data_IF_184688330357
#
_entry.id   IF_184688330357
#
_cell.length_a   1.000
_cell.length_b   1.000
_cell.length_c   1.000
_cell.angle_alpha   90.00
_cell.angle_beta   90.00
_cell.angle_gamma   90.00
#
_symmetry.space_group_name_H-M   'P 1'
#
loop_
_entity.id
_entity.type
_entity.pdbx_description
1 polymer ?
#
# COMPACT_ATOMS: atom_id res chain seq x y z
N UNK A 1 -3.85 36.13 29.09
CA UNK A 1 -4.36 35.07 28.91
C UNK A 1 -5.04 35.71 27.10
N UNK A 2 -4.54 35.02 26.42
CA UNK A 2 -4.77 35.04 25.23
C UNK A 2 -4.92 33.82 24.40
N UNK A 3 -5.56 33.68 23.54
CA UNK A 3 -5.52 32.69 22.07
C UNK A 3 -5.69 30.96 22.58
N UNK A 4 -6.75 30.93 23.67
CA UNK A 4 -6.97 28.94 23.39
C UNK A 4 -8.47 29.07 22.41
N UNK A 5 -8.84 29.97 22.46
CA UNK A 5 -10.25 30.34 21.25
C UNK A 5 -9.43 30.22 19.62
N UNK A 6 -8.73 30.75 19.03
CA UNK A 6 -8.32 30.70 17.55
C UNK A 6 -7.74 29.14 17.01
N UNK A 7 -7.65 28.23 18.05
CA UNK A 7 -7.57 26.72 17.16
C UNK A 7 -8.55 26.11 17.22
N UNK A 8 -9.42 26.35 18.33
CA UNK A 8 -10.87 25.32 18.09
C UNK A 8 -11.77 26.18 16.83
N UNK A 9 -11.81 26.90 16.19
CA UNK A 9 -12.16 27.56 15.46
C UNK A 9 -12.08 27.14 14.03
N UNK A 10 -10.35 27.62 13.60
CA UNK A 10 -9.62 27.03 13.15
C UNK A 10 -9.71 25.33 12.52
N UNK A 11 -9.67 24.57 13.28
CA UNK A 11 -10.66 22.66 13.01
C UNK A 11 -11.89 22.84 12.95
N UNK A 12 -12.57 23.65 13.35
CA UNK A 12 -13.90 23.51 13.11
C UNK A 12 -14.20 23.77 11.50
N UNK A 13 -13.19 25.10 11.15
CA UNK A 13 -13.91 24.94 9.67
C UNK A 13 -12.79 24.79 8.75
N UNK A 14 -11.91 23.47 9.25
CA UNK A 14 -11.12 22.31 8.35
C UNK A 14 -12.05 21.01 8.41
N UNK A 15 -12.82 21.27 9.67
CA UNK A 15 -13.68 20.25 9.82
C UNK A 15 -14.82 20.20 8.54
N UNK A 16 -15.61 21.48 8.62
CA UNK A 16 -16.65 21.30 7.59
C UNK A 16 -16.13 22.07 6.51
N UNK A 17 -15.09 22.20 5.63
CA UNK A 17 -14.72 22.19 5.00
C UNK A 17 -14.93 23.61 4.21
N UNK A 18 -14.73 24.69 5.17
CA UNK A 18 -15.26 26.56 4.89
C UNK A 18 -13.91 26.77 5.11
N UNK A 19 -12.56 26.56 5.69
CA UNK A 19 -11.17 27.08 5.89
C UNK A 19 -10.67 27.56 4.06
N UNK A 20 -10.31 28.83 4.21
CA UNK A 20 -9.73 29.10 2.61
C UNK A 20 -8.06 29.38 3.30
N UNK A 21 -7.47 29.14 2.18
CA UNK A 21 -5.83 29.34 2.09
C UNK A 21 -5.58 30.36 0.85
N UNK A 22 -4.40 31.10 1.48
CA UNK A 22 -4.18 32.32 0.34
C UNK A 22 -2.45 31.28 0.19
N UNK A 23 -2.44 31.38 -1.32
CA UNK A 23 -1.00 31.26 -1.59
C UNK A 23 -0.60 32.52 -1.14
N UNK A 24 0.99 32.59 0.16
CA UNK A 24 1.91 33.45 0.18
C UNK A 24 2.80 33.20 -0.71
N UNK A 25 3.26 34.38 -1.26
CA UNK A 25 4.90 34.29 -2.12
C UNK A 25 5.72 34.52 -1.40
N UNK A 26 6.00 34.09 -0.15
CA UNK A 26 7.23 34.28 1.51
C UNK A 26 6.57 33.15 2.42
N UNK A 27 8.13 33.24 2.09
CA UNK A 27 7.75 31.75 3.93
C UNK A 27 7.05 32.56 4.89
N UNK A 28 5.81 32.43 5.15
CA UNK A 28 5.36 33.07 6.43
C UNK A 28 6.14 32.05 8.11
N UNK A 29 6.42 32.64 9.18
CA UNK A 29 7.04 32.49 10.78
C UNK A 29 5.91 31.43 11.01
N UNK A 30 6.27 30.55 11.61
CA UNK A 30 5.64 29.42 12.01
C UNK A 30 4.84 30.12 13.07
N UNK A 31 3.50 29.47 13.42
CA UNK A 31 2.70 29.80 14.33
C UNK A 31 3.39 29.26 16.37
N UNK A 32 3.61 28.67 15.82
CA UNK A 32 4.74 27.98 16.94
C UNK A 32 5.79 27.79 17.81
N UNK A 33 6.33 29.32 17.65
CA UNK A 33 7.95 29.72 18.10
C UNK A 33 7.36 31.18 18.60
N UNK A 34 7.36 31.43 20.20
CA UNK A 34 8.02 32.85 20.64
C UNK A 34 8.88 33.31 20.36
N UNK A 35 9.02 34.56 19.39
CA UNK A 35 10.31 35.29 19.59
C UNK A 35 11.54 35.03 20.07
N UNK A 36 12.31 34.26 19.26
CA UNK A 36 13.80 34.53 19.03
C UNK A 36 14.32 34.94 17.53
N UNK A 37 15.07 36.11 17.94
CA UNK A 37 16.01 36.73 16.64
C UNK A 37 15.91 36.00 15.35
N UNK A 38 16.49 36.32 14.20
CA UNK A 38 16.41 35.47 13.02
C UNK A 38 18.31 35.70 12.50
N UNK A 39 18.49 34.24 12.36
CA UNK A 39 20.15 34.06 12.31
C UNK A 39 20.19 32.82 11.60
N UNK A 40 19.52 32.43 10.86
CA UNK A 40 20.01 31.44 9.54
C UNK A 40 19.15 31.69 8.20
N UNK A 41 19.42 32.77 7.53
CA UNK A 41 19.19 33.10 6.23
C UNK A 41 19.78 31.95 5.28
N UNK A 42 19.64 30.41 5.24
CA UNK A 42 19.98 29.95 4.19
C UNK A 42 19.24 30.50 2.66
N UNK A 43 19.63 31.61 1.84
CA UNK A 43 19.55 31.76 0.68
C UNK A 43 20.14 31.15 -0.38
N UNK A 44 18.66 30.01 -0.94
CA UNK A 44 19.02 28.99 -1.70
C UNK A 44 18.79 30.14 -3.30
N UNK A 45 19.26 30.17 -4.52
CA UNK A 45 19.03 30.94 -5.54
C UNK A 45 17.20 30.90 -6.16
N UNK A 46 16.98 31.78 -6.21
CA UNK A 46 14.89 31.49 -6.49
C UNK A 46 15.57 30.50 -8.07
N UNK A 47 14.63 29.29 -8.18
CA UNK A 47 13.94 28.36 -9.17
C UNK A 47 12.70 28.42 -8.85
N UNK A 48 11.45 29.00 -9.61
CA UNK A 48 10.19 29.34 -9.16
C UNK A 48 9.30 28.15 -9.04
N UNK A 49 10.06 26.93 -8.75
CA UNK A 49 9.27 25.46 -8.95
C UNK A 49 8.48 25.41 -7.20
N UNK A 50 6.99 25.70 -7.51
CA UNK A 50 6.26 25.37 -6.47
C UNK A 50 6.47 24.37 -5.79
N UNK A 51 6.84 24.28 -4.76
CA UNK A 51 7.39 23.49 -3.99
C UNK A 51 6.82 23.51 -2.08
N UNK A 52 5.44 23.43 -2.19
CA UNK A 52 5.00 24.26 -1.33
C UNK A 52 4.40 22.52 -0.84
N UNK A 53 5.33 22.02 -0.30
CA UNK A 53 5.29 20.12 0.29
C UNK A 53 5.93 20.69 1.73
N UNK A 54 5.62 20.82 3.29
CA UNK A 54 6.12 21.11 4.27
C UNK A 54 7.43 19.70 3.96
N UNK A 55 8.57 19.90 4.38
CA UNK A 55 9.24 18.76 4.13
C UNK A 55 10.12 18.44 5.28
N UNK A 56 9.14 17.30 6.26
CA UNK A 56 9.52 16.97 7.29
C UNK A 56 10.87 17.16 7.69
N UNK A 57 11.79 17.70 8.40
CA UNK A 57 13.09 17.43 8.84
C UNK A 57 13.40 15.81 9.56
N UNK A 58 14.83 16.18 9.29
CA UNK A 58 15.05 14.76 9.69
C UNK A 58 15.06 14.93 11.53
N UNK A 59 14.54 14.06 12.18
CA UNK A 59 14.25 14.09 13.55
C UNK A 59 16.03 14.48 14.62
N UNK A 60 16.30 15.20 14.62
CA UNK A 60 17.36 15.27 15.85
C UNK A 60 16.81 14.36 16.94
N UNK A 61 17.09 13.53 17.63
CA UNK A 61 17.23 12.63 18.79
C UNK A 61 16.57 12.73 19.53
N UNK A 62 15.40 12.19 19.53
CA UNK A 62 14.22 12.26 20.38
C UNK A 62 12.90 12.01 19.82
N UNK A 63 12.74 10.40 19.84
CA UNK A 63 11.40 9.65 19.09
C UNK A 63 9.69 10.06 20.11
N UNK A 64 9.28 10.37 19.04
CA UNK A 64 8.10 10.89 19.94
C UNK A 64 7.50 9.53 19.69
N UNK A 65 6.42 9.24 19.77
CA UNK A 65 5.64 7.88 20.32
C UNK A 65 4.72 7.48 18.61
N UNK A 66 4.82 9.02 18.00
CA UNK A 66 4.35 8.85 16.36
C UNK A 66 5.00 7.75 15.72
N UNK A 67 6.26 7.83 16.01
CA UNK A 67 7.76 7.05 15.03
C UNK A 67 7.55 5.41 16.02
N UNK A 68 6.81 5.32 17.24
CA UNK A 68 6.83 4.06 17.51
C UNK A 68 5.90 2.82 16.25
N UNK A 69 5.35 3.26 15.34
CA UNK A 69 4.19 2.51 14.56
C UNK A 69 4.66 2.76 13.24
N UNK A 70 6.14 3.17 12.75
CA UNK A 70 6.09 2.99 11.50
C UNK A 70 6.68 1.07 11.06
N UNK A 71 5.34 0.73 10.11
CA UNK A 71 5.81 -0.48 9.78
C UNK A 71 7.14 -0.37 8.81
N UNK A 72 8.05 -1.45 9.26
CA UNK A 72 8.73 -1.59 8.66
C UNK A 72 9.46 -2.24 7.40
N UNK A 73 9.44 -2.11 6.27
CA UNK A 73 9.23 -2.61 5.00
C UNK A 73 10.83 -2.87 4.61
N UNK A 74 10.83 -4.41 3.98
CA UNK A 74 11.82 -4.87 3.02
C UNK A 74 11.40 -5.78 1.56
N UNK A 75 12.59 -5.05 0.58
CA UNK A 75 11.91 -5.23 -0.63
C UNK A 75 12.65 -6.61 -1.17
N UNK A 76 11.63 -7.91 -0.97
CA UNK A 76 12.12 -9.21 -1.73
C UNK A 76 11.94 -8.89 -3.17
N UNK A 77 13.04 -9.41 -4.02
CA UNK A 77 12.67 -9.62 -5.73
C UNK A 77 12.17 -10.45 -5.67
N UNK A 78 11.58 -10.92 -6.77
CA UNK A 78 10.86 -12.53 -7.79
C UNK A 78 11.21 -12.21 -8.63
N UNK A 79 11.33 -13.51 -9.43
CA UNK A 79 11.98 -13.47 -10.68
C UNK A 79 10.19 -13.40 -11.34
N UNK A 80 10.95 -12.49 -12.42
CA UNK A 80 9.76 -12.31 -13.34
C UNK A 80 9.89 -13.43 -14.93
N UNK A 81 9.46 -14.59 -14.46
CA UNK A 81 8.41 -15.34 -15.48
C UNK A 81 7.42 -15.94 -15.69
N UNK A 82 6.68 -14.35 -15.20
CA UNK A 82 4.70 -14.76 -15.55
C UNK A 82 4.12 -14.98 -14.20
N UNK A 83 4.72 -15.61 -13.17
CA UNK A 83 4.31 -16.26 -11.52
C UNK A 83 4.89 -14.84 -10.66
N UNK A 84 5.09 -13.52 -11.24
CA UNK A 84 5.22 -13.07 -10.24
C UNK A 84 4.37 -12.62 -8.49
N UNK A 85 3.69 -12.57 -9.78
CA UNK A 85 2.41 -12.27 -7.95
C UNK A 85 2.11 -13.35 -7.22
N UNK A 86 1.82 -14.40 -7.45
CA UNK A 86 2.17 -15.61 -6.61
C UNK A 86 3.46 -16.57 -6.04
N UNK A 87 4.63 -15.82 -6.81
CA UNK A 87 6.33 -16.02 -6.22
C UNK A 87 5.83 -14.93 -4.70
N UNK A 88 5.66 -13.59 -4.85
CA UNK A 88 5.63 -12.71 -4.00
C UNK A 88 4.86 -12.92 -2.61
N UNK A 89 3.69 -13.51 -2.94
CA UNK A 89 2.77 -14.20 -1.88
C UNK A 89 3.29 -15.38 -1.43
N UNK A 90 3.93 -16.52 -1.86
CA UNK A 90 4.74 -17.92 -1.55
C UNK A 90 5.26 -17.13 -0.70
N UNK A 91 6.37 -16.15 -1.20
CA UNK A 91 7.55 -15.55 -0.63
C UNK A 91 7.35 -15.02 1.11
N UNK A 92 6.28 -13.95 0.96
CA UNK A 92 5.59 -13.16 1.95
C UNK A 92 5.40 -13.97 3.34
N UNK A 93 4.28 -15.52 2.84
CA UNK A 93 4.08 -16.62 3.43
C UNK A 93 4.83 -16.93 4.06
N UNK A 94 5.96 -17.18 3.75
CA UNK A 94 7.34 -18.21 4.11
C UNK A 94 8.04 -17.20 5.19
N UNK A 95 8.18 -16.00 4.56
CA UNK A 95 8.56 -15.33 5.58
C UNK A 95 8.35 -14.81 6.81
N UNK A 96 7.02 -14.54 6.61
CA UNK A 96 5.88 -14.94 7.85
C UNK A 96 6.06 -16.14 8.65
N UNK A 97 6.27 -17.23 8.54
CA UNK A 97 6.65 -18.57 8.83
C UNK A 97 7.66 -18.22 9.50
N UNK A 98 8.70 -17.71 9.23
CA UNK A 98 10.29 -17.49 8.97
C UNK A 98 10.72 -19.15 8.21
N UNK A 99 10.21 -19.60 7.75
CA UNK A 99 11.21 -20.40 6.18
C UNK A 99 11.74 -20.23 5.68
N UNK A 100 13.22 -20.25 5.10
CA UNK A 100 14.00 -19.84 4.45
C UNK A 100 13.18 -20.98 2.63
N UNK A 101 12.72 -20.24 1.51
CA UNK A 101 12.57 -20.71 0.25
C UNK A 101 13.48 -20.57 -1.00
N UNK A 102 14.01 -22.02 -1.36
CA UNK A 102 14.61 -22.11 -2.21
C UNK A 102 13.73 -21.63 -3.57
N UNK A 103 14.55 -21.17 -4.76
CA UNK A 103 14.24 -20.70 -5.83
C UNK A 103 13.43 -21.50 -6.84
N UNK A 104 13.47 -22.96 -6.58
CA UNK A 104 12.70 -24.15 -7.18
C UNK A 104 11.37 -24.13 -6.31
N UNK A 105 11.75 -24.24 -5.24
CA UNK A 105 10.32 -24.37 -3.75
C UNK A 105 9.62 -23.24 -4.36
N UNK A 106 10.01 -22.13 -3.90
CA UNK A 106 9.59 -20.81 -4.53
C UNK A 106 8.32 -20.97 -5.69
N UNK A 107 8.50 -21.79 -6.89
CA UNK A 107 8.07 -22.27 -7.82
C UNK A 107 7.53 -23.00 -8.07
N UNK A 108 7.80 -24.13 -7.35
CA UNK A 108 6.77 -25.32 -7.58
C UNK A 108 5.29 -24.62 -6.39
N UNK A 109 5.63 -24.01 -5.80
CA UNK A 109 4.67 -23.60 -4.35
C UNK A 109 3.81 -22.34 -4.81
N UNK A 110 4.27 -21.33 -6.31
CA UNK A 110 3.73 -20.79 -6.80
C UNK A 110 2.59 -21.23 -8.09
N UNK A 111 2.74 -22.50 -8.57
CA UNK A 111 2.20 -22.92 -9.40
C UNK A 111 1.23 -23.55 -9.00
N UNK A 112 1.38 -24.44 -7.43
CA UNK A 112 0.59 -25.23 -6.44
C UNK A 112 -0.80 -23.90 -6.21
N UNK A 113 -0.33 -22.50 -5.56
CA UNK A 113 -1.00 -21.59 -5.41
C UNK A 113 -2.11 -21.17 -6.41
N UNK A 114 -1.54 -21.08 -7.71
CA UNK A 114 -1.94 -20.62 -8.76
C UNK A 114 -3.05 -21.53 -9.17
N UNK A 115 -2.98 -22.88 -9.34
CA UNK A 115 -3.59 -24.06 -9.41
C UNK A 115 -4.97 -24.53 -8.68
N UNK A 116 -4.37 -23.86 -7.33
CA UNK A 116 -5.85 -23.88 -5.98
C UNK A 116 -6.44 -22.96 -6.50
N UNK A 117 -6.33 -21.44 -7.33
CA UNK A 117 -7.24 -20.00 -7.52
C UNK A 117 -7.92 -20.87 -8.74
N UNK A 118 -7.48 -21.18 -9.53
CA UNK A 118 -8.31 -22.46 -10.43
C UNK A 118 -8.75 -22.81 -10.30
N UNK A 119 -8.96 -24.13 -9.22
CA UNK A 119 -9.94 -25.10 -8.79
C UNK A 119 -11.17 -23.83 -8.09
N UNK A 120 -10.46 -23.07 -7.28
CA UNK A 120 -11.98 -22.22 -6.82
C UNK A 120 -12.84 -21.59 -7.51
N UNK A 121 -12.35 -21.15 -8.49
CA UNK A 121 -12.84 -19.81 -9.63
C UNK A 121 -13.47 -20.67 -10.41
N UNK A 122 -13.02 -22.32 -10.76
CA UNK A 122 -13.46 -22.41 -11.94
C UNK A 122 -14.04 -23.95 -12.14
N UNK A 123 -13.65 -24.93 -11.42
CA UNK A 123 -14.50 -26.11 -10.86
C UNK A 123 -15.41 -25.97 -10.14
N UNK A 124 -15.17 -25.10 -9.05
CA UNK A 124 -16.70 -25.25 -8.23
C UNK A 124 -17.73 -23.95 -7.94
N UNK A 125 -18.64 -24.57 -8.51
CA UNK A 125 -19.96 -23.96 -8.82
C UNK A 125 -20.20 -23.21 -7.07
N UNK A 126 -19.95 -24.02 -6.76
CA UNK A 126 -20.17 -23.67 -4.99
C UNK A 126 -19.12 -22.74 -4.21
N UNK A 127 -18.24 -22.78 -3.89
CA UNK A 127 -16.93 -22.50 -3.58
C UNK A 127 -16.97 -21.15 -4.61
N UNK A 128 -17.14 -21.10 -5.69
CA UNK A 128 -17.30 -19.24 -6.45
C UNK A 128 -18.07 -18.53 -6.02
N UNK A 129 -19.27 -18.94 -5.67
CA UNK A 129 -20.65 -18.15 -4.98
C UNK A 129 -19.86 -16.94 -3.48
N UNK A 130 -18.87 -18.01 -3.02
CA UNK A 130 -18.20 -17.05 -1.60
C UNK A 130 -17.32 -16.24 -1.74
N UNK A 131 -16.66 -15.91 -3.23
CA UNK A 131 -15.92 -15.15 -3.76
C UNK A 131 -16.35 -14.44 -4.86
N UNK A 132 -17.66 -13.59 -4.76
CA UNK A 132 -18.21 -12.72 -5.67
C UNK A 132 -17.46 -11.67 -5.60
N UNK A 133 -17.01 -11.20 -5.02
CA UNK A 133 -16.20 -9.99 -5.56
C UNK A 133 -15.16 -9.92 -6.71
N UNK A 134 -14.32 -11.41 -6.26
CA UNK A 134 -13.38 -11.87 -7.37
C UNK A 134 -13.92 -12.17 -8.69
N UNK A 135 -14.80 -12.45 -8.74
CA UNK A 135 -15.85 -12.89 -9.69
C UNK A 135 -16.30 -11.81 -10.43
N UNK A 136 -16.99 -10.84 -9.68
CA UNK A 136 -16.79 -9.54 -10.32
C UNK A 136 -15.56 -8.51 -11.24
N UNK A 137 -14.73 -8.64 -10.08
CA UNK A 137 -13.34 -8.23 -10.83
C UNK A 137 -12.88 -8.75 -12.37
N UNK A 138 -12.84 -10.22 -12.23
CA UNK A 138 -12.67 -11.18 -13.46
C UNK A 138 -13.59 -10.70 -14.53
N UNK A 139 -14.83 -10.89 -13.83
CA UNK A 139 -16.38 -10.39 -15.08
C UNK A 139 -16.29 -9.32 -15.76
N UNK A 140 -15.43 -8.14 -15.13
CA UNK A 140 -15.71 -7.01 -15.33
C UNK A 140 -14.74 -6.70 -16.76
N UNK A 141 -13.62 -7.48 -17.12
CA UNK A 141 -12.46 -7.48 -17.23
C UNK A 141 -12.61 -8.57 -18.46
N UNK A 142 -12.91 -9.50 -18.68
CA UNK A 142 -12.75 -10.23 -19.31
C UNK A 142 -13.87 -12.27 -19.10
N UNK A 143 -14.32 -12.55 -19.99
CA UNK A 143 -15.27 -13.63 -19.98
C UNK A 143 -14.50 -14.97 -18.53
N UNK A 144 -15.61 -15.18 -17.81
CA UNK A 144 -14.97 -16.30 -16.54
C UNK A 144 -14.10 -17.47 -17.27
N UNK A 145 -14.46 -17.70 -18.55
CA UNK A 145 -14.08 -18.83 -19.52
C UNK A 145 -12.83 -18.63 -19.65
N UNK A 146 -12.97 -17.75 -20.36
CA UNK A 146 -11.32 -17.08 -21.17
C UNK A 146 -10.27 -17.56 -19.82
N UNK A 147 -10.97 -16.70 -18.58
CA UNK A 147 -9.76 -16.20 -17.41
C UNK A 147 -9.49 -17.75 -17.35
N UNK A 148 -10.52 -18.52 -16.98
CA UNK A 148 -10.13 -20.28 -16.46
C UNK A 148 -9.07 -21.09 -17.43
N UNK A 149 -9.61 -20.62 -19.06
CA UNK A 149 -8.08 -21.03 -19.84
C UNK A 149 -6.75 -20.16 -19.72
N UNK A 150 -6.46 -19.12 -18.85
CA UNK A 150 -5.45 -18.49 -19.00
C UNK A 150 -4.90 -18.83 -17.79
N UNK A 151 -5.47 -18.71 -16.89
CA UNK A 151 -4.76 -18.95 -15.63
C UNK A 151 -4.00 -20.19 -15.41
N UNK A 152 -4.16 -21.48 -15.92
CA UNK A 152 -3.44 -22.68 -16.48
C UNK A 152 -2.37 -22.42 -16.90
N UNK A 153 -2.21 -21.46 -17.41
CA UNK A 153 -0.59 -21.43 -18.68
C UNK A 153 0.68 -21.00 -17.14
N UNK A 154 1.82 -21.34 -17.20
CA UNK A 154 2.66 -21.04 -16.71
C UNK A 154 3.01 -19.41 -16.78
N UNK A 155 2.59 -18.80 -17.79
CA UNK A 155 3.02 -17.69 -18.07
C UNK A 155 1.86 -16.49 -17.36
N UNK A 156 0.77 -16.94 -17.03
CA UNK A 156 0.20 -16.14 -16.54
C UNK A 156 0.10 -14.95 -15.33
N UNK A 157 -0.21 -14.00 -15.87
CA UNK A 157 0.28 -12.76 -14.43
C UNK A 157 -1.08 -12.77 -14.03
N UNK A 158 -1.27 -13.12 -12.34
CA UNK A 158 -1.94 -12.28 -11.82
C UNK A 158 -2.13 -10.74 -11.34
N UNK A 159 -3.50 -10.84 -10.39
CA UNK A 159 -3.24 -9.07 -10.38
C UNK A 159 -4.39 -9.33 -9.06
N UNK A 160 -5.16 -8.19 -8.92
CA UNK A 160 -5.74 -7.85 -7.83
C UNK A 160 -7.31 -8.79 -7.78
N UNK A 161 -7.70 -9.39 -8.67
CA UNK A 161 -8.58 -10.39 -8.57
C UNK A 161 -8.50 -11.35 -7.88
N UNK A 162 -6.82 -11.87 -8.31
CA UNK A 162 -6.46 -13.20 -7.18
C UNK A 162 -6.35 -12.91 -6.17
N UNK A 163 -6.05 -11.17 -5.31
CA UNK A 163 -5.65 -10.83 -4.30
C UNK A 163 -6.66 -10.26 -3.37
N UNK A 164 -7.85 -10.33 -3.58
CA UNK A 164 -8.80 -10.22 -2.94
C UNK A 164 -8.89 -11.05 -1.88
N UNK A 165 -9.44 -10.05 -0.55
CA UNK A 165 -8.88 -10.48 0.55
C UNK A 165 -9.49 -11.77 0.98
N UNK A 166 -11.09 -11.92 0.77
CA UNK A 166 -11.67 -13.20 0.59
C UNK A 166 -11.04 -14.63 -0.29
N UNK A 167 -10.28 -14.14 -1.05
CA UNK A 167 -9.42 -15.07 -1.91
C UNK A 167 -8.30 -15.33 -1.36
N UNK A 168 -7.66 -14.54 -1.21
CA UNK A 168 -6.18 -14.61 0.04
C UNK A 168 -6.37 -15.45 1.08
N UNK A 169 -7.15 -15.11 2.24
CA UNK A 169 -7.74 -15.48 3.51
C UNK A 169 -7.92 -17.24 3.09
N UNK A 170 -8.66 -17.26 2.44
CA UNK A 170 -8.97 -18.55 1.76
C UNK A 170 -7.48 -19.51 1.61
N UNK A 171 -6.71 -18.78 0.66
CA UNK A 171 -5.07 -19.65 0.19
C UNK A 171 -4.57 -19.52 1.27
N UNK A 172 -4.68 -18.57 2.73
CA UNK A 172 -3.49 -18.71 3.67
C UNK A 172 -4.02 -20.03 4.41
N UNK A 173 -5.90 -20.40 4.61
CA UNK A 173 -5.99 -21.35 5.25
C UNK A 173 -5.14 -23.01 4.50
N UNK A 174 -5.50 -22.57 3.13
CA UNK A 174 -4.97 -24.54 2.85
C UNK A 174 -3.62 -24.98 2.82
N UNK A 175 -2.85 -23.25 3.28
CA UNK A 175 -1.44 -23.71 3.54
C UNK A 175 -1.54 -23.96 4.75
N UNK A 176 -2.28 -24.17 5.13
CA UNK A 176 -1.36 -24.57 6.80
C UNK A 176 -2.61 -26.06 7.45
#
# INVERSE_FOLDING_TARGET
MANKLCNETILEQLGHGTAKFELVSSPVSSISIPSLSPSLSTTFPADNSHRFFARIGASLGGGSAATKKVEQYSVHKVTGDGRCLFRALVKGMAFNKGIALRPKEERDDADELRMAVKEILCDSAKDRQQYEEALIAITVEESLKRYCQRIQRPDFWGGESELLQSFVTFLLKQLR
#
